data_IF_319020571260
#
_entry.id   IF_319020571260
#
_cell.length_a   1.000
_cell.length_b   1.000
_cell.length_c   1.000
_cell.angle_alpha   90.00
_cell.angle_beta   90.00
_cell.angle_gamma   90.00
#
_symmetry.space_group_name_H-M   'P 1'
#
loop_
_entity.id
_entity.type
_entity.pdbx_description
1 polymer ?
#
# COMPACT_ATOMS: atom_id res chain seq x y z
N UNK A 1 2.10 24.50 -10.62
CA UNK A 1 1.92 24.03 -12.46
C UNK A 1 1.00 22.45 -12.31
N UNK A 2 0.53 22.25 -11.30
CA UNK A 2 -0.65 21.31 -11.75
C UNK A 2 0.05 19.79 -11.73
N UNK A 3 1.02 19.56 -11.72
CA UNK A 3 1.72 18.28 -12.72
C UNK A 3 2.13 17.19 -11.66
N UNK A 4 1.46 17.32 -10.35
CA UNK A 4 1.00 16.50 -9.43
C UNK A 4 0.01 16.48 -8.51
N UNK A 5 -0.80 15.34 -8.30
CA UNK A 5 -2.06 15.68 -6.97
C UNK A 5 -1.42 14.96 -5.94
N UNK A 6 -0.25 14.01 -5.32
CA UNK A 6 0.40 13.69 -4.90
C UNK A 6 1.85 13.14 -5.04
N UNK A 7 2.94 12.77 -3.86
CA UNK A 7 4.13 12.30 -3.99
C UNK A 7 4.49 11.75 -2.78
N UNK A 8 4.82 10.26 -3.08
CA UNK A 8 5.16 9.29 -2.02
C UNK A 8 6.99 9.60 -1.60
N UNK A 9 7.49 10.79 -0.87
CA UNK A 9 8.76 10.99 -1.11
C UNK A 9 9.19 9.60 -0.39
N UNK A 10 10.40 8.64 -0.50
CA UNK A 10 11.01 7.79 0.30
C UNK A 10 12.63 7.92 0.00
N UNK A 11 13.33 7.82 1.43
CA UNK A 11 14.57 8.01 1.30
C UNK A 11 15.16 6.10 2.21
N UNK A 12 16.55 5.93 1.32
CA UNK A 12 16.98 4.60 1.92
C UNK A 12 17.59 4.77 3.34
N UNK A 13 17.34 3.96 4.14
CA UNK A 13 18.47 3.85 5.50
C UNK A 13 19.86 2.58 5.26
N UNK A 14 20.72 2.67 5.42
CA UNK A 14 22.03 1.86 5.32
C UNK A 14 22.62 1.82 6.64
N UNK A 15 22.71 0.51 7.19
CA UNK A 15 23.56 0.29 8.26
C UNK A 15 24.81 -0.98 8.04
N UNK A 16 25.90 -0.96 8.68
CA UNK A 16 25.57 -2.58 8.78
C UNK A 16 25.44 -3.74 9.70
N UNK A 17 24.92 -4.73 9.15
CA UNK A 17 24.66 -5.78 9.70
C UNK A 17 25.33 -6.71 9.91
N UNK A 18 25.33 -7.23 11.45
CA UNK A 18 26.46 -8.55 11.35
C UNK A 18 25.09 -9.24 12.00
N UNK A 19 25.25 -10.62 11.95
CA UNK A 19 24.18 -11.73 12.32
C UNK A 19 23.53 -12.30 10.77
N UNK A 20 22.60 -13.38 11.69
CA UNK A 20 21.37 -13.73 11.10
C UNK A 20 20.28 -13.31 10.64
N UNK A 21 20.20 -13.15 9.46
CA UNK A 21 18.89 -12.95 8.39
C UNK A 21 17.56 -13.26 9.21
N UNK A 22 17.61 -14.35 8.93
CA UNK A 22 16.27 -15.48 9.49
C UNK A 22 15.97 -14.63 11.18
N UNK A 23 16.92 -14.94 12.46
CA UNK A 23 16.67 -14.07 13.23
C UNK A 23 16.12 -12.80 13.36
N UNK A 24 16.24 -11.89 12.44
CA UNK A 24 16.15 -10.24 11.78
C UNK A 24 14.44 -10.53 11.66
N UNK A 25 14.22 -11.62 10.67
CA UNK A 25 13.19 -11.46 10.21
C UNK A 25 12.14 -11.69 11.27
N UNK A 26 12.00 -13.13 11.70
CA UNK A 26 11.27 -13.38 12.98
C UNK A 26 11.35 -12.19 14.01
N UNK A 27 12.49 -11.65 14.61
CA UNK A 27 11.89 -10.55 15.43
C UNK A 27 11.15 -9.71 14.91
N UNK A 28 11.18 -9.11 13.89
CA UNK A 28 10.80 -8.07 12.74
C UNK A 28 9.27 -8.20 13.24
N UNK A 29 8.84 -9.59 12.39
CA UNK A 29 7.33 -9.86 12.50
C UNK A 29 6.67 -10.19 13.68
N UNK A 30 7.83 -10.77 14.62
CA UNK A 30 6.91 -10.59 16.10
C UNK A 30 6.43 -8.97 16.81
N UNK A 31 7.67 -7.94 16.18
CA UNK A 31 7.44 -7.21 17.11
C UNK A 31 6.64 -6.12 16.01
N UNK A 32 6.42 -6.15 14.93
CA UNK A 32 5.26 -5.26 14.04
C UNK A 32 3.84 -5.83 13.92
N UNK A 33 3.62 -7.24 13.80
CA UNK A 33 2.35 -8.03 14.14
C UNK A 33 1.55 -7.61 12.89
N UNK A 34 2.56 -8.02 11.67
CA UNK A 34 1.78 -7.40 9.69
C UNK A 34 1.40 -9.02 9.72
N UNK A 35 0.41 -8.25 8.74
CA UNK A 35 -0.78 -9.21 8.08
C UNK A 35 0.17 -10.25 7.16
N UNK A 36 0.89 -9.32 6.45
CA UNK A 36 1.67 -10.21 5.17
C UNK A 36 3.24 -9.60 5.57
N UNK A 37 3.89 -10.77 5.23
CA UNK A 37 5.62 -10.93 5.86
C UNK A 37 6.27 -11.88 4.97
N UNK A 38 7.11 -12.12 4.49
CA UNK A 38 7.87 -12.38 3.42
C UNK A 38 9.53 -12.22 3.80
N UNK A 39 10.23 -13.65 3.73
CA UNK A 39 11.48 -13.52 3.77
C UNK A 39 11.92 -14.61 2.40
N UNK A 40 13.07 -13.98 1.94
CA UNK A 40 13.00 -14.57 0.49
C UNK A 40 14.65 -14.44 0.73
N UNK A 41 15.39 -15.51 0.35
CA UNK A 41 16.85 -15.68 -0.06
C UNK A 41 17.22 -15.80 -0.68
N UNK A 42 17.83 -14.69 -2.15
CA UNK A 42 18.20 -15.21 -3.47
C UNK A 42 19.51 -15.50 -3.37
N UNK A 43 20.38 -15.92 -2.30
CA UNK A 43 22.26 -16.09 -2.18
C UNK A 43 22.69 -14.96 -2.04
N UNK A 44 22.67 -13.55 -2.66
CA UNK A 44 23.45 -12.63 -3.25
C UNK A 44 23.00 -11.90 -2.17
N UNK A 45 21.35 -12.01 -1.65
CA UNK A 45 20.69 -10.91 -0.78
C UNK A 45 19.75 -11.79 -0.12
N UNK A 46 18.99 -10.88 0.50
CA UNK A 46 18.21 -11.56 1.81
C UNK A 46 16.91 -10.14 1.89
N UNK A 47 15.71 -10.52 1.49
CA UNK A 47 14.77 -9.71 1.54
C UNK A 47 13.81 -10.01 3.06
N UNK A 48 13.71 -8.78 3.85
CA UNK A 48 12.84 -9.18 5.06
C UNK A 48 11.66 -8.16 4.84
N UNK A 49 10.19 -8.70 4.72
CA UNK A 49 9.33 -8.12 4.40
C UNK A 49 8.51 -7.88 5.09
N UNK A 50 7.67 -6.81 5.86
CA UNK A 50 6.84 -6.81 6.82
C UNK A 50 5.88 -5.56 6.05
N UNK A 51 5.27 -6.51 5.22
CA UNK A 51 4.03 -5.25 4.52
C UNK A 51 2.77 -4.87 5.23
N UNK A 52 2.54 -3.70 5.24
CA UNK A 52 0.88 -3.25 5.54
C UNK A 52 -0.26 -3.66 5.03
N UNK A 53 0.48 -3.26 3.45
CA UNK A 53 -0.71 -3.35 2.27
C UNK A 53 -0.87 -4.80 1.33
N UNK A 54 -2.16 -4.98 1.13
CA UNK A 54 -2.43 -6.00 -0.24
C UNK A 54 -2.32 -5.60 -0.89
N UNK A 55 -1.05 -5.51 -1.99
CA UNK A 55 -1.01 -4.76 -2.98
C UNK A 55 -2.18 -5.21 -4.22
N UNK A 56 -2.59 -6.58 -4.47
CA UNK A 56 -3.80 -7.30 -4.52
C UNK A 56 -3.63 -8.94 -3.99
N UNK A 57 -5.09 -9.67 -4.41
CA UNK A 57 -5.04 -10.99 -4.65
C UNK A 57 -6.02 -11.28 -5.64
N UNK A 58 -5.73 -12.36 -6.07
CA UNK A 58 -6.66 -13.50 -6.94
C UNK A 58 -7.07 -14.54 -6.86
N UNK A 59 -8.25 -14.73 -6.53
CA UNK A 59 -8.95 -16.27 -6.00
C UNK A 59 -9.73 -16.59 -6.92
N UNK A 60 -9.66 -17.52 -7.81
CA UNK A 60 -9.80 -17.78 -9.24
C UNK A 60 -9.91 -16.57 -9.70
N UNK A 61 -11.27 -16.30 -10.72
CA UNK A 61 -11.68 -15.04 -10.97
C UNK A 61 -11.52 -13.68 -10.42
N UNK A 62 -11.66 -13.92 -9.17
CA UNK A 62 -11.54 -12.64 -8.02
C UNK A 62 -10.58 -11.95 -7.67
N UNK A 63 -10.59 -10.89 -8.63
CA UNK A 63 -8.81 -10.13 -8.29
C UNK A 63 -9.72 -8.94 -7.19
N UNK A 64 -8.77 -8.74 -6.14
CA UNK A 64 -9.19 -7.33 -5.18
C UNK A 64 -7.57 -6.84 -4.88
N UNK A 65 -8.30 -5.55 -4.41
CA UNK A 65 -6.89 -4.86 -3.74
C UNK A 65 -7.27 -4.08 -2.65
N UNK A 66 -6.46 -3.57 -1.45
CA UNK A 66 -6.83 -3.20 0.20
C UNK A 66 -5.88 -1.70 -0.01
N UNK A 67 -5.92 -0.68 -1.29
CA UNK A 67 -5.56 0.43 -0.75
C UNK A 67 -5.54 1.29 0.24
N UNK A 68 -4.07 1.72 1.34
CA UNK A 68 -4.54 2.37 2.47
C UNK A 68 -3.79 3.81 2.32
N UNK A 69 -4.70 4.72 3.02
CA UNK A 69 -4.14 6.20 2.96
C UNK A 69 -4.99 6.94 4.00
N UNK A 70 -4.19 7.18 4.96
CA UNK A 70 -5.05 7.70 6.03
C UNK A 70 -4.17 7.49 7.10
N UNK A 71 -3.29 7.75 8.25
CA UNK A 71 -3.57 6.97 9.38
C UNK A 71 -3.96 8.06 10.69
N UNK A 72 -3.59 7.60 11.49
CA UNK A 72 -3.88 8.23 13.21
C UNK A 72 -3.12 7.23 14.19
N UNK A 73 -2.28 7.94 14.76
CA UNK A 73 -1.81 7.58 15.90
C UNK A 73 -3.22 6.73 17.01
N UNK A 74 -2.45 5.42 17.68
CA UNK A 74 -3.21 4.89 18.88
C UNK A 74 -3.16 6.11 20.00
N UNK A 75 -4.63 6.56 20.74
CA UNK A 75 -4.58 6.71 21.87
C UNK A 75 -3.66 6.39 22.93
N UNK A 76 -3.36 7.23 24.16
CA UNK A 76 -2.75 6.27 25.17
C UNK A 76 -4.19 5.95 26.42
N UNK A 77 -5.30 6.71 26.25
CA UNK A 77 -6.71 5.78 26.50
C UNK A 77 -7.59 5.49 25.60
N UNK A 78 -8.35 4.48 26.22
CA UNK A 78 -9.28 4.12 25.40
C UNK A 78 -10.31 5.27 24.80
N UNK A 79 -10.74 6.35 25.51
CA UNK A 79 -11.08 7.39 25.04
C UNK A 79 -10.60 8.49 23.82
N UNK A 80 -9.59 8.66 24.25
CA UNK A 80 -8.29 8.94 23.29
C UNK A 80 -8.26 8.39 21.64
N UNK A 81 -8.15 6.79 22.05
CA UNK A 81 -7.83 6.20 20.97
C UNK A 81 -9.23 6.12 20.06
N UNK A 82 -10.16 5.87 20.37
CA UNK A 82 -11.96 6.50 19.99
C UNK A 82 -11.79 8.06 19.10
N UNK A 83 -11.39 8.81 19.83
CA UNK A 83 -11.31 10.01 19.24
C UNK A 83 -10.47 9.92 18.13
N UNK A 84 -8.98 9.40 17.96
CA UNK A 84 -8.10 9.53 17.10
C UNK A 84 -8.72 8.61 15.49
N UNK A 85 -9.61 7.81 16.30
CA UNK A 85 -10.30 6.93 14.81
C UNK A 85 -11.65 7.57 14.56
N UNK A 86 -12.59 8.12 15.03
CA UNK A 86 -13.56 8.97 14.68
C UNK A 86 -12.70 10.20 13.80
N UNK A 87 -12.12 10.69 14.50
CA UNK A 87 -11.28 11.89 13.39
C UNK A 87 -10.93 11.00 12.40
N UNK A 88 -9.86 10.25 12.00
CA UNK A 88 -9.69 9.54 10.87
C UNK A 88 -10.28 9.15 9.77
N UNK A 89 -11.93 8.42 10.44
CA UNK A 89 -12.81 8.47 9.67
C UNK A 89 -13.52 9.25 9.04
N UNK A 90 -13.71 10.55 9.88
CA UNK A 90 -14.24 11.91 9.47
C UNK A 90 -13.14 12.99 8.68
N UNK A 91 -12.13 13.07 8.79
CA UNK A 91 -11.20 13.86 8.23
C UNK A 91 -11.32 13.54 6.85
N UNK A 92 -11.86 15.03 5.98
CA UNK A 92 -12.44 15.13 4.89
C UNK A 92 -10.50 15.19 4.28
N UNK A 93 -9.47 15.61 4.51
CA UNK A 93 -8.22 14.99 3.73
C UNK A 93 -7.90 14.00 3.56
N UNK A 94 -7.97 13.26 4.70
CA UNK A 94 -7.57 11.35 4.52
C UNK A 94 -9.06 10.92 3.37
N UNK A 95 -10.14 11.00 3.79
CA UNK A 95 -11.03 10.52 2.63
C UNK A 95 -10.75 11.19 1.25
N UNK A 96 -10.07 12.35 0.64
CA UNK A 96 -10.13 12.90 -0.36
C UNK A 96 -8.63 12.03 -0.97
N UNK A 97 -7.49 12.10 -0.14
CA UNK A 97 -6.31 11.28 -0.93
C UNK A 97 -6.84 9.91 -0.44
N UNK A 98 -7.37 9.17 -0.09
CA UNK A 98 -8.31 7.77 0.12
C UNK A 98 -8.95 7.28 -1.35
N UNK A 99 -9.75 8.29 -1.60
CA UNK A 99 -10.43 8.19 -2.83
C UNK A 99 -9.85 8.37 -4.19
N UNK A 100 -8.50 9.37 -4.31
CA UNK A 100 -8.04 9.24 -5.26
C UNK A 100 -6.72 8.46 -5.45
N UNK A 101 -6.61 7.51 -4.04
CA UNK A 101 -6.11 6.14 -4.26
C UNK A 101 -6.80 4.97 -5.18
N UNK A 102 -8.00 4.75 -4.35
CA UNK A 102 -9.08 3.97 -5.08
C UNK A 102 -9.49 4.43 -6.36
N UNK A 103 -9.86 5.17 -6.80
CA UNK A 103 -9.84 5.58 -8.62
C UNK A 103 -8.56 5.37 -9.28
N UNK A 104 -7.33 5.58 -8.30
CA UNK A 104 -6.70 4.85 -9.57
C UNK A 104 -6.60 3.87 -9.57
N UNK A 105 -6.38 3.04 -8.82
CA UNK A 105 -6.68 1.51 -8.47
C UNK A 105 -8.12 0.99 -9.28
N UNK A 106 -8.84 1.17 -9.30
CA UNK A 106 -10.04 1.41 -10.34
C UNK A 106 -9.91 1.15 -11.76
N UNK A 107 -8.97 2.16 -12.16
CA UNK A 107 -8.80 2.55 -13.41
C UNK A 107 -8.07 1.14 -14.16
N UNK A 108 -6.65 1.40 -12.99
CA UNK A 108 -5.44 0.10 -13.35
C UNK A 108 -6.26 -1.13 -13.46
N UNK A 109 -7.55 -1.17 -12.39
CA UNK A 109 -7.49 -2.81 -12.60
C UNK A 109 -8.59 -2.92 -13.73
N UNK A 110 -9.52 -1.60 -14.25
CA UNK A 110 -10.49 -1.54 -15.53
C UNK A 110 -9.44 -2.14 -16.72
N UNK A 111 -7.85 -1.64 -17.01
CA UNK A 111 -7.24 -2.32 -18.01
C UNK A 111 -7.89 -3.85 -18.14
N UNK A 112 -7.97 -4.47 -17.16
CA UNK A 112 -7.77 -6.42 -17.35
C UNK A 112 -8.97 -6.78 -16.75
N UNK A 113 -9.86 -6.11 -16.49
CA UNK A 113 -11.42 -6.31 -15.41
C UNK A 113 -12.37 -6.82 -16.87
N UNK A 114 -12.95 -7.44 -16.41
CA UNK A 114 -13.95 -7.99 -17.02
C UNK A 114 -15.22 -6.88 -17.36
N UNK A 115 -15.77 -6.67 -18.34
CA UNK A 115 -16.04 -5.02 -18.27
C UNK A 115 -17.73 -4.85 -17.32
N UNK A 116 -17.55 -4.17 -16.46
CA UNK A 116 -18.67 -3.97 -15.56
C UNK A 116 -17.90 -4.29 -13.97
N UNK A 117 -16.99 -5.19 -13.90
CA UNK A 117 -16.84 -6.09 -13.03
C UNK A 117 -16.33 -4.79 -11.18
N UNK A 118 -15.47 -3.94 -11.67
CA UNK A 118 -14.81 -3.43 -11.07
C UNK A 118 -15.92 -2.61 -10.58
N UNK A 119 -15.56 -3.01 -8.83
CA UNK A 119 -16.97 -2.03 -8.22
C UNK A 119 -15.50 -1.54 -6.60
N UNK A 120 -15.90 -0.83 -5.56
CA UNK A 120 -15.28 -0.38 -4.59
C UNK A 120 -16.55 -0.76 -3.42
N UNK A 121 -16.39 -2.23 -3.02
CA UNK A 121 -17.28 -2.63 -1.80
C UNK A 121 -17.39 -2.03 -0.97
N UNK A 122 -16.59 -1.99 0.03
CA UNK A 122 -15.99 -0.96 1.18
C UNK A 122 -15.14 -0.02 0.92
N UNK A 123 -15.55 1.62 1.56
CA UNK A 123 -14.78 2.75 1.55
C UNK A 123 -14.51 3.00 3.00
N UNK A 124 -13.28 3.54 2.93
CA UNK A 124 -12.73 4.46 4.38
C UNK A 124 -12.82 3.81 5.45
N UNK A 125 -12.98 2.28 5.25
CA UNK A 125 -13.03 1.52 6.67
C UNK A 125 -11.53 1.72 7.55
N UNK A 126 -11.95 1.82 8.93
CA UNK A 126 -11.07 2.32 10.02
C UNK A 126 -10.39 0.55 10.56
N UNK A 127 -9.27 0.50 10.23
CA UNK A 127 -8.34 -0.88 10.76
C UNK A 127 -7.47 -0.27 12.15
N UNK A 128 -7.94 -1.31 12.60
CA UNK A 128 -6.77 -1.15 14.05
C UNK A 128 -5.66 -1.82 13.87
N UNK A 129 -4.33 -1.21 13.86
CA UNK A 129 -3.18 -1.41 13.63
C UNK A 129 -2.49 -1.66 15.80
N UNK A 130 -1.22 -2.11 15.59
CA UNK A 130 -0.94 -1.96 16.92
C UNK A 130 -0.52 -0.84 17.69
N UNK A 131 -0.19 0.15 16.48
CA UNK A 131 0.91 1.43 16.82
C UNK A 131 -0.58 2.64 15.92
N UNK A 132 -1.04 2.28 15.03
CA UNK A 132 -2.25 3.23 14.52
C UNK A 132 -3.11 2.79 14.03
N UNK A 133 -4.26 3.66 13.88
CA UNK A 133 -4.84 3.47 12.83
C UNK A 133 -5.14 3.46 11.13
N UNK A 134 -5.32 2.54 10.90
CA UNK A 134 -5.49 2.90 9.38
C UNK A 134 -6.85 2.97 8.26
N UNK A 135 -7.04 3.77 7.44
CA UNK A 135 -7.91 3.75 6.39
C UNK A 135 -7.80 2.98 5.20
N UNK A 136 -8.48 2.25 5.38
CA UNK A 136 -8.51 0.86 3.75
C UNK A 136 -9.43 1.33 2.90
N UNK A 137 -9.23 0.47 2.07
CA UNK A 137 -10.83 0.98 1.48
C UNK A 137 -10.82 -0.58 0.32
N UNK A 138 -11.40 -1.19 -0.22
CA UNK A 138 -11.59 -2.22 -0.98
C UNK A 138 -11.99 -2.13 -2.49
N UNK A 139 -10.84 -2.25 -3.25
CA UNK A 139 -11.07 -2.24 -4.95
C UNK A 139 -11.75 -3.69 -5.60
N UNK A 140 -12.51 -4.22 -6.36
CA UNK A 140 -12.33 -5.54 -6.79
C UNK A 140 -13.08 -5.72 -7.70
N UNK A 141 -12.65 -6.55 -8.65
CA UNK A 141 -12.98 -7.18 -10.35
C UNK A 141 -13.40 -8.25 -10.23
N UNK A 142 -13.87 -8.83 -11.38
CA UNK A 142 -13.36 -10.07 -11.86
C UNK A 142 -12.46 -10.10 -13.32
N UNK A 143 -11.60 -11.11 -13.35
CA UNK A 143 -10.93 -10.85 -14.81
C UNK A 143 -9.87 -12.50 -14.89
N UNK A 144 -10.05 -12.67 -16.05
CA UNK A 144 -9.61 -13.78 -17.22
C UNK A 144 -7.94 -13.38 -17.34
N UNK A 145 -7.32 -12.24 -16.68
CA UNK A 145 -5.78 -12.25 -17.29
C UNK A 145 -5.06 -13.13 -15.94
N UNK A 146 -3.68 -13.06 -16.85
CA UNK A 146 -2.65 -14.21 -16.30
C UNK A 146 -1.94 -13.13 -15.40
N UNK A 147 -1.89 -13.27 -13.86
CA UNK A 147 -0.80 -13.29 -13.63
C UNK A 147 0.60 -12.15 -14.11
N UNK A 148 0.64 -12.16 -14.68
CA UNK A 148 1.75 -11.34 -15.58
C UNK A 148 1.43 -10.08 -16.22
N UNK A 149 0.05 -10.24 -17.01
CA UNK A 149 -0.88 -9.35 -17.08
C UNK A 149 -1.21 -8.01 -16.14
N UNK A 150 -1.66 -9.20 -14.88
CA UNK A 150 -2.08 -8.37 -14.20
C UNK A 150 -0.97 -7.56 -12.78
N UNK A 151 0.28 -8.40 -13.35
CA UNK A 151 1.45 -7.49 -12.59
C UNK A 151 1.73 -6.41 -13.78
N UNK A 152 1.78 -6.53 -14.67
CA UNK A 152 2.26 -5.10 -15.49
C UNK A 152 1.20 -4.26 -15.56
N UNK A 153 -0.20 -4.20 -15.49
CA UNK A 153 -1.61 -3.49 -15.55
C UNK A 153 -1.06 -2.63 -14.32
N UNK A 154 -0.95 -3.55 -12.81
CA UNK A 154 -1.35 -3.13 -11.65
C UNK A 154 0.19 -1.80 -10.98
N UNK A 155 1.38 -2.61 -11.60
CA UNK A 155 2.48 -2.31 -11.25
C UNK A 155 3.27 -0.99 -11.67
N UNK A 156 3.93 -0.19 -11.01
CA UNK A 156 3.78 -0.04 -9.06
C UNK A 156 2.70 0.41 -8.48
N UNK A 157 2.60 -0.07 -7.73
CA UNK A 157 0.90 0.46 -6.57
C UNK A 157 1.08 2.11 -6.46
N UNK A 158 -0.11 2.15 -6.73
CA UNK A 158 -0.48 3.83 -6.88
C UNK A 158 -0.13 4.74 -5.47
N UNK A 159 -0.42 3.70 -4.27
CA UNK A 159 -0.07 4.30 -3.23
C UNK A 159 1.51 4.52 -2.77
N UNK A 160 2.40 3.99 -3.53
CA UNK A 160 3.50 4.50 -3.26
C UNK A 160 4.37 5.56 -4.72
N UNK A 161 3.90 5.52 -5.61
CA UNK A 161 3.92 6.55 -6.54
C UNK A 161 3.43 8.10 -6.17
N UNK A 162 2.24 8.10 -6.41
CA UNK A 162 1.59 9.49 -6.53
C UNK A 162 1.10 9.37 -8.00
N UNK A 163 0.10 10.45 -8.09
CA UNK A 163 -1.28 10.98 -9.03
C UNK A 163 -0.62 11.92 -9.63
N UNK A 164 -0.86 11.81 -11.10
CA UNK A 164 -0.72 10.81 -11.92
C UNK A 164 0.22 10.01 -12.54
N UNK A 165 -0.05 9.10 -11.99
CA UNK A 165 1.26 7.96 -12.24
C UNK A 165 2.64 8.20 -12.83
N UNK A 166 2.66 8.06 -14.15
CA UNK A 166 4.14 8.47 -15.12
C UNK A 166 4.28 9.64 -14.74
N UNK A 167 3.16 11.05 -14.22
CA UNK A 167 4.13 11.96 -14.21
C UNK A 167 4.93 12.26 -12.83
N UNK A 168 4.47 11.84 -11.72
CA UNK A 168 4.97 11.60 -10.82
C UNK A 168 6.06 10.60 -10.50
N UNK A 169 6.00 9.38 -11.20
CA UNK A 169 7.30 8.84 -11.26
C UNK A 169 8.73 9.83 -11.68
N UNK A 170 8.64 10.61 -13.29
CA UNK A 170 9.25 11.37 -13.80
C UNK A 170 9.68 12.35 -12.56
N UNK A 171 9.10 12.93 -11.41
CA UNK A 171 9.14 13.40 -10.76
C UNK A 171 10.08 13.15 -9.74
N UNK A 172 9.49 12.36 -9.58
CA UNK A 172 10.62 10.98 -8.34
C UNK A 172 12.08 10.68 -8.77
N UNK A 173 12.05 10.44 -10.01
CA UNK A 173 13.63 10.37 -10.47
C UNK A 173 14.23 11.54 -10.54
N UNK A 174 13.40 12.30 -10.69
CA UNK A 174 14.90 13.90 -10.46
C UNK A 174 14.80 14.40 -9.51
N UNK A 175 14.37 13.62 -8.36
CA UNK A 175 14.47 14.29 -7.09
C UNK A 175 15.04 13.25 -6.17
N UNK A 176 14.80 11.86 -6.61
CA UNK A 176 15.98 10.74 -5.73
C UNK A 176 17.26 10.45 -6.34
N UNK A 177 18.36 10.46 -5.46
CA UNK A 177 19.75 10.24 -5.59
C UNK A 177 19.83 8.63 -6.06
N UNK A 178 19.12 8.27 -5.70
CA UNK A 178 19.53 6.06 -5.97
C UNK A 178 18.28 5.55 -6.11
N UNK A 179 18.28 4.52 -7.06
CA UNK A 179 17.08 3.57 -7.60
C UNK A 179 16.32 3.32 -6.28
N UNK A 180 14.92 2.88 -5.98
CA UNK A 180 14.35 2.43 -5.09
C UNK A 180 14.67 1.18 -4.51
N UNK A 181 15.13 0.20 -5.58
CA UNK A 181 15.75 -1.10 -5.24
C UNK A 181 14.50 -2.51 -5.24
N UNK A 182 14.10 -3.36 -4.40
CA UNK A 182 13.36 -4.38 -3.94
C UNK A 182 12.53 -3.70 -3.08
#
# INVERSE_FOLDING_TARGET
SGDTYQVNFTFPLHARFDGDPQALFERMVRTQRCRYAAYIDIGQHVVCSASPELFWQLDGERLHSLPMKGTAARGRTLGEDETQREWLRTSLKNQAENVMIVDMVRNDMGRIARYGTVHVPALFEIERYPTVWQMISRVACETDASIREIMAALFPCASITGAPKVRTMEIINDLVTQPRGV
#
